data_IF_952651562420
#
_entry.id   IF_952651562420
#
_cell.length_a   1.000
_cell.length_b   1.000
_cell.length_c   1.000
_cell.angle_alpha   90.00
_cell.angle_beta   90.00
_cell.angle_gamma   90.00
#
_symmetry.space_group_name_H-M   'P 1'
#
loop_
_entity.id
_entity.type
_entity.pdbx_description
1 polymer ?
#
# COMPACT_ATOMS: atom_id res chain seq x y z
N UNK A 1 19.59 -12.52 19.68
CA UNK A 1 19.89 -11.29 20.79
C UNK A 1 18.77 -9.99 20.26
N UNK A 2 18.16 -9.47 21.60
CA UNK A 2 17.35 -8.41 21.60
C UNK A 2 17.98 -7.36 22.71
N UNK A 3 18.21 -6.11 21.56
CA UNK A 3 19.20 -4.92 22.51
C UNK A 3 18.56 -3.73 22.05
N UNK A 4 16.62 -3.91 21.53
CA UNK A 4 16.03 -2.72 21.42
C UNK A 4 16.13 -1.97 22.43
N UNK A 5 16.14 -0.22 22.21
CA UNK A 5 15.72 0.34 23.06
C UNK A 5 16.51 0.83 24.47
N UNK A 6 17.78 0.74 24.29
CA UNK A 6 18.77 0.46 25.26
C UNK A 6 20.33 1.68 25.20
N UNK A 7 19.39 2.64 24.55
CA UNK A 7 20.27 4.03 24.22
C UNK A 7 21.70 3.84 23.39
N UNK A 8 22.02 2.78 22.75
CA UNK A 8 23.11 2.22 22.58
C UNK A 8 23.45 2.99 21.23
N UNK A 9 24.44 3.80 21.18
CA UNK A 9 25.40 4.61 20.00
C UNK A 9 26.25 4.15 19.58
N UNK A 10 26.97 4.83 18.55
CA UNK A 10 28.37 4.20 17.70
C UNK A 10 27.54 3.52 16.59
N UNK A 11 28.71 2.66 16.02
CA UNK A 11 28.10 2.00 14.65
C UNK A 11 28.06 0.64 15.27
N UNK A 12 27.10 -0.41 14.31
CA UNK A 12 26.85 -1.26 14.60
C UNK A 12 28.66 -2.32 14.30
N UNK A 13 29.33 -3.08 14.86
CA UNK A 13 30.76 -3.42 14.93
C UNK A 13 30.47 -4.86 13.84
N UNK A 14 31.46 -5.29 12.95
CA UNK A 14 31.64 -6.21 12.57
C UNK A 14 31.58 -7.40 12.84
N UNK A 15 31.99 -7.70 13.79
CA UNK A 15 32.18 -8.55 14.91
C UNK A 15 31.05 -9.06 15.01
N UNK A 16 29.79 -8.64 15.11
CA UNK A 16 28.40 -9.35 15.68
C UNK A 16 28.45 -10.34 14.50
N UNK A 17 29.04 -10.45 13.37
CA UNK A 17 28.96 -11.80 12.12
C UNK A 17 29.04 -12.68 12.75
N UNK A 18 30.45 -12.74 13.95
CA UNK A 18 31.20 -14.19 14.57
C UNK A 18 29.90 -14.64 15.38
N UNK A 19 28.78 -14.09 15.17
CA UNK A 19 27.33 -14.61 16.40
C UNK A 19 26.64 -15.51 15.27
N UNK A 20 26.99 -16.53 15.09
CA UNK A 20 26.88 -17.50 13.88
C UNK A 20 25.37 -18.23 14.24
N UNK A 21 24.93 -18.44 15.29
CA UNK A 21 23.45 -19.09 16.13
C UNK A 21 22.42 -17.89 16.14
N UNK A 22 22.71 -17.21 15.82
CA UNK A 22 21.62 -15.58 16.15
C UNK A 22 20.39 -16.25 14.85
N UNK A 23 19.30 -16.31 15.63
CA UNK A 23 18.34 -16.73 14.74
C UNK A 23 17.30 -15.32 14.68
N UNK A 24 17.63 -13.90 15.31
CA UNK A 24 16.52 -13.07 15.69
C UNK A 24 18.24 -11.84 16.41
N UNK A 25 18.26 -10.68 15.29
CA UNK A 25 18.94 -9.51 15.90
C UNK A 25 18.21 -8.42 15.72
N UNK A 26 17.88 -7.71 16.82
CA UNK A 26 17.42 -6.57 17.28
C UNK A 26 17.99 -5.35 17.70
N UNK A 27 18.29 -4.57 17.10
CA UNK A 27 19.18 -3.16 17.30
C UNK A 27 17.96 -2.44 17.54
N UNK A 28 16.75 -2.17 17.14
CA UNK A 28 15.33 -1.14 16.86
C UNK A 28 15.71 -0.27 17.69
N UNK A 29 14.95 1.25 17.59
CA UNK A 29 15.29 2.11 18.59
C UNK A 29 16.52 2.64 19.69
N UNK A 30 16.94 2.60 19.11
CA UNK A 30 18.75 3.13 19.25
C UNK A 30 19.12 4.60 18.82
N UNK A 31 20.43 4.90 18.90
CA UNK A 31 20.96 6.12 18.22
C UNK A 31 22.45 5.71 17.67
N UNK A 32 22.05 4.87 16.70
CA UNK A 32 23.15 3.58 15.78
C UNK A 32 22.92 4.48 14.41
N UNK A 33 24.41 4.80 14.74
CA UNK A 33 25.09 6.00 13.32
C UNK A 33 25.70 4.58 12.30
N UNK A 34 26.12 5.12 10.84
CA UNK A 34 27.04 5.12 9.97
C UNK A 34 26.43 3.94 9.33
N UNK A 35 27.63 2.42 8.31
CA UNK A 35 26.29 2.05 7.34
C UNK A 35 26.15 0.93 8.56
N UNK A 36 25.03 0.01 7.85
CA UNK A 36 24.81 -1.71 8.24
C UNK A 36 26.45 -2.07 7.45
N UNK A 37 27.24 -2.94 8.18
CA UNK A 37 28.26 -4.00 7.73
C UNK A 37 27.36 -5.22 6.90
N UNK A 38 27.95 -5.73 6.57
CA UNK A 38 27.87 -6.96 5.80
C UNK A 38 27.77 -7.98 6.66
N UNK A 39 26.35 -8.37 6.56
CA UNK A 39 25.90 -8.95 8.21
C UNK A 39 26.57 -10.68 7.78
N UNK A 40 27.31 -11.29 6.70
CA UNK A 40 27.83 -12.41 5.92
C UNK A 40 27.53 -13.78 6.61
N UNK A 41 28.03 -13.85 8.05
CA UNK A 41 27.94 -15.18 8.78
C UNK A 41 26.71 -15.18 9.70
N UNK A 42 25.83 -14.48 9.71
CA UNK A 42 24.53 -14.79 10.31
C UNK A 42 23.06 -15.60 9.62
N UNK A 43 24.09 -16.51 9.24
CA UNK A 43 23.30 -17.60 8.10
C UNK A 43 22.26 -18.01 8.77
N UNK A 44 22.28 -18.52 10.08
CA UNK A 44 20.67 -18.77 10.75
C UNK A 44 19.79 -17.72 10.80
N UNK A 45 19.81 -16.30 10.70
CA UNK A 45 19.05 -15.30 10.75
C UNK A 45 18.15 -15.44 10.14
N UNK A 46 16.90 -15.31 11.16
CA UNK A 46 15.45 -15.57 10.16
C UNK A 46 14.97 -14.04 10.72
N UNK A 47 15.03 -13.48 11.71
CA UNK A 47 14.56 -11.75 12.32
C UNK A 47 15.38 -10.70 12.22
N UNK A 48 15.52 -9.80 11.69
CA UNK A 48 16.45 -8.95 11.32
C UNK A 48 15.55 -7.50 11.83
N UNK A 49 15.75 -6.57 13.06
CA UNK A 49 15.41 -5.52 13.18
C UNK A 49 15.83 -4.05 13.93
N UNK A 50 16.57 -3.62 12.96
CA UNK A 50 17.19 -2.25 12.71
C UNK A 50 16.75 -0.48 12.76
N UNK A 51 15.32 -1.10 12.88
CA UNK A 51 14.59 0.21 12.73
C UNK A 51 14.51 0.90 14.14
N UNK A 52 14.58 2.71 13.64
CA UNK A 52 14.30 3.94 14.33
C UNK A 52 15.58 4.03 14.68
N UNK A 53 16.58 4.02 14.01
CA UNK A 53 18.17 4.32 14.24
C UNK A 53 18.63 5.40 13.37
N UNK A 54 19.62 5.72 13.20
CA UNK A 54 20.77 7.21 12.44
C UNK A 54 21.36 6.49 11.51
N UNK A 55 20.93 5.20 10.90
CA UNK A 55 21.90 4.27 9.97
C UNK A 55 21.98 4.81 8.72
N UNK A 56 23.17 4.64 7.98
CA UNK A 56 22.78 5.34 6.83
C UNK A 56 23.75 4.71 5.57
N UNK A 57 24.05 4.94 4.02
CA UNK A 57 24.72 4.67 3.42
C UNK A 57 23.82 3.85 2.36
N UNK A 58 24.08 2.18 1.97
CA UNK A 58 23.70 1.45 1.05
C UNK A 58 22.83 0.35 2.26
N UNK A 59 21.99 -0.11 1.43
CA UNK A 59 21.27 -1.51 2.81
C UNK A 59 22.40 -2.61 1.64
N UNK A 60 22.76 -3.63 2.73
CA UNK A 60 23.37 -4.34 1.85
C UNK A 60 22.92 -5.63 1.51
N UNK A 61 23.46 -6.24 0.84
CA UNK A 61 22.80 -7.66 -0.07
C UNK A 61 22.96 -8.83 0.94
N UNK A 62 21.64 -9.00 1.01
CA UNK A 62 21.37 -10.48 2.10
C UNK A 62 21.00 -11.62 1.49
N UNK A 63 21.90 -12.10 1.31
CA UNK A 63 22.15 -13.58 0.54
C UNK A 63 21.37 -15.05 1.85
N UNK A 64 21.23 -14.66 2.52
CA UNK A 64 20.25 -15.68 3.30
C UNK A 64 19.37 -16.23 3.42
N UNK A 65 19.05 -17.41 3.51
CA UNK A 65 18.22 -18.21 2.64
C UNK A 65 17.13 -18.29 3.92
N UNK A 66 17.35 -18.30 4.90
CA UNK A 66 16.35 -18.21 6.55
C UNK A 66 16.12 -17.10 6.65
N UNK A 67 16.64 -15.58 5.79
CA UNK A 67 15.95 -14.23 6.48
C UNK A 67 14.39 -14.56 6.51
N UNK A 68 13.48 -14.12 7.25
CA UNK A 68 11.59 -13.86 6.76
C UNK A 68 11.30 -12.45 7.16
N UNK A 69 12.28 -11.93 8.06
CA UNK A 69 11.69 -10.64 8.43
C UNK A 69 12.83 -9.88 8.71
N UNK A 70 12.89 -8.72 8.12
CA UNK A 70 13.94 -7.44 8.09
C UNK A 70 13.06 -6.62 7.94
N UNK A 71 13.39 -5.45 9.36
CA UNK A 71 12.41 -4.20 9.46
C UNK A 71 14.36 -3.29 9.33
N UNK A 72 14.02 -2.23 8.55
CA UNK A 72 14.89 -1.33 8.64
C UNK A 72 14.48 0.01 8.82
N UNK A 73 13.00 0.25 9.26
CA UNK A 73 12.37 1.52 8.90
C UNK A 73 13.20 2.46 9.30
N UNK A 74 12.83 3.81 9.46
CA UNK A 74 12.85 5.02 9.90
C UNK A 74 14.87 5.44 10.14
N UNK A 75 15.58 5.09 9.15
CA UNK A 75 16.64 5.70 9.28
C UNK A 75 17.14 6.07 7.64
N UNK A 76 18.57 7.12 8.04
CA UNK A 76 19.14 7.77 6.44
C UNK A 76 19.53 6.89 5.50
N UNK A 77 18.85 5.80 5.34
CA UNK A 77 19.84 4.78 4.45
C UNK A 77 19.22 5.09 2.75
N UNK A 78 20.25 5.10 1.92
CA UNK A 78 20.21 5.98 0.46
C UNK A 78 20.63 5.06 -0.54
N UNK A 79 20.35 4.93 -1.77
CA UNK A 79 20.90 4.26 -2.84
C UNK A 79 19.85 3.35 -3.31
N UNK A 80 19.78 2.13 -4.24
CA UNK A 80 18.54 1.28 -4.74
C UNK A 80 17.50 0.45 -3.86
N UNK A 81 16.76 -0.24 -3.74
CA UNK A 81 16.46 -1.28 -3.50
C UNK A 81 17.24 -2.44 -3.17
N UNK A 82 17.48 -2.94 -2.07
CA UNK A 82 18.26 -4.21 -1.93
C UNK A 82 17.32 -5.45 -2.97
N UNK A 83 18.30 -5.77 -3.52
CA UNK A 83 18.13 -7.34 -4.15
C UNK A 83 17.88 -8.55 -3.06
N UNK A 84 17.07 -8.88 -3.26
CA UNK A 84 16.36 -10.26 -1.93
C UNK A 84 16.34 -11.67 -2.63
N UNK A 85 17.14 -11.69 -4.11
CA UNK A 85 17.06 -12.89 -4.69
C UNK A 85 17.97 -14.22 -3.86
N UNK A 86 16.82 -15.16 -3.24
CA UNK A 86 17.56 -16.74 -2.52
C UNK A 86 16.98 -16.37 -1.25
N UNK A 87 16.33 -15.08 -0.36
CA UNK A 87 15.83 -15.24 0.68
C UNK A 87 14.43 -16.18 0.82
N UNK A 88 13.93 -16.37 1.70
CA UNK A 88 13.07 -16.60 2.09
C UNK A 88 12.02 -15.61 3.26
N UNK A 89 12.33 -14.70 2.53
CA UNK A 89 11.64 -12.76 3.35
C UNK A 89 10.05 -12.83 2.80
N UNK A 90 9.00 -12.90 3.95
CA UNK A 90 7.89 -13.08 3.86
C UNK A 90 7.31 -11.44 4.50
N UNK A 91 8.01 -10.37 5.26
CA UNK A 91 8.10 -9.10 5.64
C UNK A 91 9.01 -8.19 5.50
N UNK A 92 9.00 -7.47 4.24
CA UNK A 92 10.09 -6.18 4.56
C UNK A 92 9.44 -4.90 4.09
N UNK A 93 9.95 -4.18 5.60
CA UNK A 93 9.70 -2.55 5.83
C UNK A 93 11.19 -2.13 6.26
N UNK A 94 10.94 -0.98 4.94
CA UNK A 94 12.23 -0.05 4.50
C UNK A 94 11.88 0.75 4.74
N UNK A 95 10.44 1.64 5.65
CA UNK A 95 9.67 2.60 4.77
C UNK A 95 10.48 4.17 5.98
N UNK A 96 10.50 5.25 5.59
CA UNK A 96 11.18 6.58 6.15
C UNK A 96 12.54 6.44 6.15
N UNK A 97 13.01 6.32 4.92
CA UNK A 97 14.35 6.18 4.13
C UNK A 97 14.54 7.59 3.23
N UNK A 98 15.91 7.13 2.69
CA UNK A 98 15.64 8.04 1.78
C UNK A 98 16.34 7.39 0.09
N UNK A 99 15.67 5.96 0.08
CA UNK A 99 16.14 5.07 -1.34
C UNK A 99 15.20 5.71 -2.20
N UNK A 100 15.71 5.36 -3.24
CA UNK A 100 15.40 5.65 -4.73
C UNK A 100 15.27 4.09 -5.69
N UNK A 101 14.84 4.40 -7.07
CA UNK A 101 15.11 3.77 -8.55
C UNK A 101 13.75 3.22 -8.03
N UNK A 102 13.24 2.19 -8.85
CA UNK A 102 11.96 1.52 -8.89
C UNK A 102 12.29 -0.04 -8.08
N UNK A 103 10.92 -0.21 -7.73
CA UNK A 103 10.40 -1.63 -7.52
C UNK A 103 10.85 -2.23 -8.57
N UNK A 104 11.75 -3.86 -8.12
CA UNK A 104 12.32 -4.53 -9.53
C UNK A 104 10.71 -5.67 -9.02
N UNK A 105 10.52 -6.72 -9.71
CA UNK A 105 9.82 -7.80 -10.09
C UNK A 105 9.92 -8.80 -8.66
N UNK A 106 8.94 -8.33 -7.51
CA UNK A 106 9.51 -9.53 -6.68
C UNK A 106 8.51 -11.13 -6.88
N UNK A 107 8.32 -11.02 -7.91
CA UNK A 107 7.61 -12.68 -8.36
C UNK A 107 8.69 -13.92 -7.87
N UNK A 108 9.37 -13.42 -7.20
CA UNK A 108 10.53 -14.68 -6.98
C UNK A 108 10.49 -14.79 -4.95
N UNK A 109 9.66 -14.03 -4.25
CA UNK A 109 9.66 -14.05 -3.18
C UNK A 109 8.28 -14.77 -2.62
N UNK A 110 8.61 -15.26 -1.53
CA UNK A 110 6.97 -15.76 -0.39
C UNK A 110 6.58 -14.27 0.28
N UNK A 111 6.88 -12.84 -0.19
CA UNK A 111 6.61 -11.45 0.42
C UNK A 111 5.17 -11.80 0.55
N UNK A 112 4.85 -11.44 1.73
CA UNK A 112 3.15 -10.95 1.86
C UNK A 112 2.97 -10.02 2.65
N UNK A 113 3.95 -9.04 2.96
CA UNK A 113 3.80 -7.76 3.36
C UNK A 113 5.30 -7.00 2.68
N UNK A 114 5.13 -5.59 2.00
CA UNK A 114 6.23 -4.77 1.56
C UNK A 114 5.66 -3.27 1.67
N UNK A 115 6.84 -2.57 2.85
CA UNK A 115 6.32 -1.41 3.25
C UNK A 115 7.27 -0.60 2.80
N UNK A 116 7.28 0.12 1.83
CA UNK A 116 8.44 0.90 1.32
C UNK A 116 7.95 2.40 1.35
N UNK A 117 6.84 3.29 2.03
CA UNK A 117 6.62 4.26 1.88
C UNK A 117 7.13 5.47 2.59
N UNK A 118 7.41 6.89 2.12
CA UNK A 118 8.40 7.67 2.38
C UNK A 118 9.69 7.49 2.09
N UNK A 119 9.89 7.09 0.68
CA UNK A 119 11.11 7.34 0.08
C UNK A 119 11.11 8.18 -0.85
N UNK A 120 12.16 7.85 -1.30
CA UNK A 120 12.52 8.42 -2.87
C UNK A 120 12.06 7.75 -4.46
N UNK A 121 11.20 6.76 -4.31
CA UNK A 121 11.51 6.10 -4.93
C UNK A 121 10.19 5.83 -6.08
N UNK A 122 10.60 5.46 -7.72
CA UNK A 122 9.67 5.73 -8.64
C UNK A 122 9.31 4.88 -9.72
N UNK A 123 9.01 5.34 -10.81
CA UNK A 123 8.74 4.48 -11.58
C UNK A 123 7.47 3.77 -11.56
N UNK A 124 6.59 2.76 -12.38
CA UNK A 124 5.65 1.95 -12.16
C UNK A 124 5.67 1.12 -11.21
N UNK A 125 4.40 0.35 -10.87
CA UNK A 125 4.16 -0.48 -9.79
C UNK A 125 4.38 -2.12 -10.38
N UNK A 126 4.84 -2.86 -10.21
CA UNK A 126 5.18 -4.20 -10.80
C UNK A 126 3.88 -4.64 -10.53
N UNK A 127 3.02 -5.45 -11.86
CA UNK A 127 1.95 -5.99 -11.60
C UNK A 127 1.97 -7.15 -10.77
N UNK A 128 3.01 -8.16 -10.70
CA UNK A 128 3.17 -9.09 -9.63
C UNK A 128 2.98 -9.34 -8.21
N UNK A 129 3.39 -8.02 -7.96
CA UNK A 129 3.14 -7.62 -6.81
C UNK A 129 1.70 -7.66 -6.51
N UNK A 130 0.62 -7.46 -7.23
CA UNK A 130 -0.67 -7.88 -7.22
C UNK A 130 -1.12 -9.31 -7.12
N UNK A 131 0.02 -10.29 -7.36
CA UNK A 131 -0.55 -11.53 -6.60
C UNK A 131 -0.01 -12.17 -5.39
N UNK A 132 1.23 -11.85 -5.49
CA UNK A 132 1.55 -12.35 -3.84
C UNK A 132 1.42 -11.59 -2.66
N UNK A 133 1.17 -10.03 -2.42
CA UNK A 133 1.18 -9.24 -1.52
C UNK A 133 -0.29 -9.64 -1.01
N UNK A 134 -0.05 -9.27 0.40
CA UNK A 134 -1.23 -9.19 1.20
C UNK A 134 -1.16 -7.49 2.00
N UNK A 135 -0.12 -6.87 2.35
CA UNK A 135 0.00 -5.60 3.05
C UNK A 135 0.71 -5.09 2.01
N UNK A 136 0.36 -3.99 1.24
CA UNK A 136 1.42 -3.21 -0.17
C UNK A 136 1.18 -1.62 0.78
N UNK A 137 2.53 -1.03 1.18
CA UNK A 137 2.19 0.14 1.42
C UNK A 137 3.71 0.95 0.93
N UNK A 138 3.24 2.31 0.05
CA UNK A 138 3.94 2.18 -0.87
C UNK A 138 3.95 4.22 -0.84
N UNK A 139 2.99 4.47 -0.09
CA UNK A 139 3.13 5.74 0.36
C UNK A 139 4.15 7.06 0.08
N UNK A 140 3.44 8.26 0.21
CA UNK A 140 5.33 9.13 -0.25
C UNK A 140 5.99 8.79 -0.87
N UNK A 141 5.68 8.58 -1.90
CA UNK A 141 6.83 8.38 -3.41
C UNK A 141 6.70 9.08 -4.55
N UNK A 142 7.44 8.83 -5.33
CA UNK A 142 6.93 9.38 -6.50
C UNK A 142 6.72 7.96 -7.95
N UNK A 143 5.86 7.15 -7.64
CA UNK A 143 5.79 6.07 -8.37
C UNK A 143 4.61 6.90 -9.29
N UNK A 144 4.77 6.61 -10.34
CA UNK A 144 3.96 7.27 -11.40
C UNK A 144 3.11 6.27 -12.49
N UNK A 145 2.43 6.38 -13.68
CA UNK A 145 1.89 5.83 -14.42
C UNK A 145 0.85 4.75 -13.62
N UNK A 146 0.13 3.87 -14.76
CA UNK A 146 -1.31 3.15 -14.03
C UNK A 146 -1.31 2.56 -13.00
N UNK A 147 -2.29 2.11 -12.27
CA UNK A 147 -2.00 1.09 -11.52
C UNK A 147 -2.30 -0.03 -11.89
N UNK A 148 -1.94 -1.40 -11.87
CA UNK A 148 -1.90 -2.64 -12.64
C UNK A 148 -3.50 -3.23 -12.34
N UNK A 149 -3.56 -3.69 -13.86
CA UNK A 149 -5.11 -4.10 -14.10
C UNK A 149 -5.48 -5.66 -14.18
N UNK A 150 -5.34 -5.95 -12.39
CA UNK A 150 -5.22 -6.82 -12.02
C UNK A 150 -7.08 -7.54 -12.01
N UNK A 151 -7.72 -8.02 -12.33
CA UNK A 151 -9.15 -7.96 -12.19
C UNK A 151 -9.66 -8.44 -10.64
N UNK A 152 -8.60 -9.30 -10.14
CA UNK A 152 -9.14 -10.24 -8.43
C UNK A 152 -7.82 -10.33 -7.94
N UNK A 153 -7.90 -9.54 -6.89
CA UNK A 153 -7.07 -9.38 -6.05
C UNK A 153 -7.66 -10.07 -4.47
N UNK A 154 -7.31 -11.29 -4.68
CA UNK A 154 -7.73 -12.29 -3.51
C UNK A 154 -6.82 -12.19 -2.01
N UNK A 155 -5.47 -12.05 -2.36
CA UNK A 155 -4.58 -11.82 -1.62
C UNK A 155 -4.06 -10.73 -0.30
N UNK A 156 -5.19 -9.14 -0.47
CA UNK A 156 -4.80 -8.32 0.34
C UNK A 156 -5.68 -7.94 1.26
N UNK A 157 -5.21 -7.34 1.70
CA UNK A 157 -6.02 -6.79 2.99
C UNK A 157 -5.68 -5.67 3.40
N UNK A 158 -5.06 -4.93 2.68
CA UNK A 158 -4.23 -3.35 3.07
C UNK A 158 -3.40 -2.78 1.73
N UNK A 159 -3.98 -1.71 1.02
CA UNK A 159 -3.26 -1.22 0.18
C UNK A 159 -2.99 0.26 0.22
N UNK A 160 -1.98 0.80 0.76
CA UNK A 160 -1.92 2.53 0.44
C UNK A 160 -0.99 2.84 -0.38
N UNK A 161 -1.39 3.27 -1.52
CA UNK A 161 -0.52 3.85 -2.86
C UNK A 161 -0.95 5.23 -2.45
N UNK A 162 -1.03 6.32 -1.64
CA UNK A 162 -1.40 7.54 -1.24
C UNK A 162 -0.21 8.73 -1.78
N UNK A 163 -0.86 9.55 -2.09
CA UNK A 163 0.80 10.49 -2.18
C UNK A 163 2.18 10.13 -3.05
N UNK A 164 1.45 9.91 -4.33
CA UNK A 164 2.13 9.51 -5.70
C UNK A 164 1.84 10.27 -6.74
N UNK A 165 2.72 9.77 -7.75
CA UNK A 165 2.34 10.48 -9.25
C UNK A 165 1.45 9.37 -10.16
N UNK A 166 0.64 8.27 -9.32
CA UNK A 166 -0.50 7.68 -10.10
C UNK A 166 -1.01 7.98 -11.04
N UNK A 167 -1.07 7.76 -12.36
CA UNK A 167 -2.15 7.90 -13.47
C UNK A 167 -3.41 7.37 -13.61
N UNK A 168 -4.34 7.38 -14.49
CA UNK A 168 -5.10 6.48 -15.27
C UNK A 168 -5.92 6.51 -14.47
N UNK A 169 -7.23 5.05 -14.50
CA UNK A 169 -8.87 4.70 -14.06
C UNK A 169 -8.28 3.90 -12.13
N UNK A 170 -9.15 3.93 -11.80
CA UNK A 170 -8.87 2.77 -10.54
C UNK A 170 -9.13 1.44 -11.11
N UNK A 171 -8.97 0.36 -11.23
CA UNK A 171 -9.34 -0.86 -11.67
C UNK A 171 -10.58 -1.66 -11.07
N UNK A 172 -10.92 -1.95 -12.10
CA UNK A 172 -12.11 -2.82 -11.32
C UNK A 172 -11.98 -4.15 -10.81
N UNK A 173 -11.42 -4.27 -9.47
CA UNK A 173 -11.37 -4.78 -8.76
C UNK A 173 -12.12 -5.74 -7.86
N UNK A 174 -12.21 -7.02 -7.81
CA UNK A 174 -12.74 -7.78 -7.07
C UNK A 174 -12.11 -8.31 -5.81
N UNK A 175 -12.12 -7.87 -4.80
CA UNK A 175 -11.27 -7.51 -3.85
C UNK A 175 -12.09 -7.69 -2.19
N UNK A 176 -12.54 -9.35 -2.28
CA UNK A 176 -13.15 -9.65 -1.21
C UNK A 176 -12.29 -9.79 0.55
N UNK A 177 -11.37 -9.58 0.15
CA UNK A 177 -10.31 -9.72 1.31
C UNK A 177 -9.92 -8.40 2.23
N UNK A 178 -10.32 -7.40 1.16
CA UNK A 178 -9.55 -6.07 1.40
C UNK A 178 -10.34 -5.26 2.44
N UNK A 179 -9.44 -4.65 3.47
CA UNK A 179 -10.19 -3.97 4.51
C UNK A 179 -9.50 -2.63 3.89
N UNK A 180 -8.73 -2.16 3.41
CA UNK A 180 -8.18 -0.84 3.77
C UNK A 180 -7.61 -0.93 2.11
N UNK A 181 -8.26 0.33 1.82
CA UNK A 181 -7.78 1.49 0.63
C UNK A 181 -7.26 2.22 0.75
N UNK A 182 -6.03 3.07 0.62
CA UNK A 182 -5.80 4.54 0.46
C UNK A 182 -5.50 4.58 -1.07
N UNK A 183 -5.87 5.58 -2.08
CA UNK A 183 -5.15 6.36 -3.08
C UNK A 183 -5.40 7.41 -3.19
N UNK A 184 -5.47 8.36 -1.96
CA UNK A 184 -5.74 9.70 -1.95
C UNK A 184 -4.01 10.03 -2.54
N UNK A 185 -4.39 11.63 -2.74
CA UNK A 185 -3.25 12.32 -3.19
C UNK A 185 -2.34 12.07 -4.26
N UNK A 186 -3.20 11.29 -5.90
CA UNK A 186 -2.41 10.86 -6.84
C UNK A 186 -3.18 12.03 -8.07
N UNK A 187 -2.84 11.53 -8.98
CA UNK A 187 -3.46 11.43 -10.31
C UNK A 187 -4.60 10.65 -11.02
N UNK A 188 -4.89 9.99 -10.88
CA UNK A 188 -6.05 9.30 -11.00
C UNK A 188 -7.38 10.09 -11.27
N UNK A 189 -7.71 9.43 -12.43
CA UNK A 189 -9.02 9.81 -13.34
C UNK A 189 -9.87 9.01 -14.01
N UNK A 190 -11.24 9.34 -14.08
CA UNK A 190 -12.41 8.33 -14.28
C UNK A 190 -13.23 8.74 -13.15
N UNK A 191 -13.95 6.96 -13.20
CA UNK A 191 -14.61 7.24 -12.18
C UNK A 191 -14.33 5.70 -11.37
N UNK A 192 -14.92 6.25 -10.15
CA UNK A 192 -14.87 4.71 -9.17
C UNK A 192 -15.01 3.63 -9.36
N UNK A 193 -14.59 2.49 -9.47
CA UNK A 193 -15.47 1.60 -9.84
C UNK A 193 -16.67 0.68 -8.91
N UNK A 194 -18.02 0.39 -9.16
CA UNK A 194 -18.79 -0.28 -8.68
C UNK A 194 -18.52 -1.37 -7.22
N UNK A 195 -17.45 -2.19 -8.13
CA UNK A 195 -16.55 -3.23 -7.34
C UNK A 195 -16.53 -2.79 -6.05
N UNK A 196 -15.46 -1.40 -5.95
CA UNK A 196 -15.20 -0.86 -4.50
C UNK A 196 -15.91 -0.29 -3.96
N UNK A 197 -16.68 0.33 -4.60
CA UNK A 197 -18.39 1.01 -3.17
C UNK A 197 -18.87 0.19 -2.87
N UNK A 198 -19.23 -1.15 -3.49
CA UNK A 198 -20.45 -1.72 -2.85
C UNK A 198 -19.40 -3.48 -2.27
N UNK A 199 -18.21 -2.89 -2.48
CA UNK A 199 -17.26 -4.01 -1.15
C UNK A 199 -17.71 -3.92 0.01
N UNK A 200 -18.09 -5.21 0.74
CA UNK A 200 -18.49 -5.55 1.87
C UNK A 200 -16.96 -5.40 2.90
N UNK A 201 -16.06 -5.81 2.41
CA UNK A 201 -14.99 -6.23 3.20
C UNK A 201 -14.14 -4.98 3.65
N UNK A 202 -13.98 -3.54 3.00
CA UNK A 202 -13.61 -2.61 2.92
C UNK A 202 -14.34 -1.82 4.60
N UNK A 203 -13.27 -1.45 5.34
CA UNK A 203 -13.13 -0.68 6.56
C UNK A 203 -12.88 1.12 5.81
N UNK A 204 -11.74 0.91 5.30
CA UNK A 204 -11.14 2.27 5.27
C UNK A 204 -11.37 2.32 3.61
N UNK A 205 -11.36 3.51 3.21
CA UNK A 205 -11.61 3.86 1.62
C UNK A 205 -11.16 5.67 1.78
N UNK A 206 -10.27 5.76 0.84
CA UNK A 206 -10.02 7.00 0.33
C UNK A 206 -9.05 7.41 -0.88
N UNK A 207 -9.84 8.20 -1.28
CA UNK A 207 -9.84 8.93 -3.07
C UNK A 207 -9.28 10.29 -3.28
N UNK A 208 -9.20 10.86 -1.91
CA UNK A 208 -9.01 12.22 -2.03
C UNK A 208 -7.88 12.89 -2.74
N UNK A 209 -8.45 13.89 -3.28
CA UNK A 209 -7.23 14.63 -4.14
C UNK A 209 -6.61 14.04 -5.30
N UNK A 210 -7.56 13.51 -6.00
CA UNK A 210 -7.07 13.00 -7.31
C UNK A 210 -8.01 13.76 -8.40
N UNK A 211 -8.15 13.24 -9.60
CA UNK A 211 -9.20 13.94 -10.49
C UNK A 211 -10.41 12.85 -10.86
N UNK A 212 -10.63 11.90 -9.86
CA UNK A 212 -11.83 11.63 -9.95
C UNK A 212 -13.07 11.98 -10.11
N UNK A 213 -13.99 11.51 -11.21
CA UNK A 213 -14.95 12.51 -11.36
C UNK A 213 -16.17 11.59 -10.78
N UNK A 214 -17.48 11.93 -10.33
CA UNK A 214 -18.72 11.18 -9.91
C UNK A 214 -18.88 10.22 -11.20
N UNK A 215 -19.21 8.72 -11.00
CA UNK A 215 -20.00 7.89 -12.42
C UNK A 215 -21.62 8.05 -12.13
N UNK A 216 -22.10 8.22 -12.97
CA UNK A 216 -23.40 8.20 -13.08
C UNK A 216 -23.70 6.60 -13.82
N UNK A 217 -23.71 5.62 -12.72
CA UNK A 217 -23.92 4.12 -13.04
C UNK A 217 -25.71 4.24 -13.35
N UNK A 218 -25.86 3.35 -14.41
CA UNK A 218 -27.24 3.63 -15.16
C UNK A 218 -27.90 2.44 -14.54
N UNK A 219 -28.14 2.31 -13.35
CA UNK A 219 -29.10 1.20 -12.90
C UNK A 219 -30.31 2.00 -13.58
N UNK A 220 -31.33 0.79 -14.40
CA UNK A 220 -32.54 0.50 -14.68
C UNK A 220 -33.45 1.92 -14.00
N UNK A 221 -33.62 3.31 -13.77
CA UNK A 221 -33.79 4.01 -12.84
C UNK A 221 -33.13 5.35 -12.69
N UNK A 222 -32.14 5.55 -13.56
CA UNK A 222 -31.40 6.97 -13.63
C UNK A 222 -30.71 7.51 -12.26
N UNK A 223 -30.43 6.88 -11.32
CA UNK A 223 -29.55 6.87 -10.23
C UNK A 223 -28.18 7.15 -10.45
N UNK A 224 -27.24 8.36 -10.03
CA UNK A 224 -26.26 8.61 -9.87
C UNK A 224 -25.72 8.60 -8.11
N UNK A 225 -24.41 8.74 -8.25
CA UNK A 225 -24.26 8.40 -6.66
C UNK A 225 -23.04 9.33 -6.24
N UNK A 226 -22.93 10.36 -5.71
CA UNK A 226 -21.92 11.45 -5.19
C UNK A 226 -21.13 10.73 -3.99
N UNK A 227 -19.81 10.37 -3.65
CA UNK A 227 -19.09 9.82 -2.85
C UNK A 227 -18.68 11.35 -2.37
N UNK A 228 -19.00 11.62 -1.63
CA UNK A 228 -18.46 12.46 -0.35
C UNK A 228 -16.94 12.34 0.28
N UNK A 229 -15.90 12.45 -0.04
CA UNK A 229 -14.77 12.74 1.09
C UNK A 229 -14.37 11.59 2.10
N UNK A 230 -14.46 10.54 0.88
CA UNK A 230 -13.44 9.25 1.93
C UNK A 230 -14.16 8.37 2.67
N UNK A 231 -16.00 9.01 2.51
CA UNK A 231 -17.29 8.15 3.27
C UNK A 231 -17.31 7.41 2.12
N UNK A 232 -17.99 6.20 2.33
CA UNK A 232 -18.87 5.22 1.58
C UNK A 232 -20.52 5.75 1.28
N UNK A 233 -20.59 6.97 1.89
CA UNK A 233 -22.20 7.67 1.58
C UNK A 233 -22.34 7.91 0.39
N UNK A 234 -23.15 7.01 0.21
CA UNK A 234 -23.59 7.02 -1.52
C UNK A 234 -25.17 8.09 -1.01
N UNK A 235 -24.86 9.46 -1.84
CA UNK A 235 -26.10 10.21 -2.20
C UNK A 235 -26.28 10.07 -3.51
N UNK A 236 -27.77 9.92 -3.48
CA UNK A 236 -28.47 9.76 -4.94
C UNK A 236 -28.62 11.16 -5.66
N UNK A 237 -28.29 11.44 -6.46
CA UNK A 237 -28.49 11.97 -7.62
C UNK A 237 -28.99 11.90 -8.22
N UNK A 238 -30.05 11.87 -9.14
CA UNK A 238 -30.99 12.02 -10.64
C UNK A 238 -29.94 13.42 -11.73
N UNK A 239 -29.26 12.71 -12.48
CA UNK A 239 -29.10 13.38 -13.60
C UNK A 239 -29.57 12.83 -14.63
N UNK A 240 -30.30 14.44 -15.08
CA UNK A 240 -31.10 13.93 -16.35
C UNK A 240 -30.69 13.56 -17.68
N UNK A 241 -29.21 13.63 -17.51
CA UNK A 241 -28.29 13.57 -19.00
C UNK A 241 -26.99 12.83 -18.75
N UNK A 242 -27.24 11.58 -17.79
CA UNK A 242 -26.12 10.65 -17.93
C UNK A 242 -26.10 9.77 -19.09
N UNK A 243 -25.25 10.19 -20.29
CA UNK A 243 -23.97 9.40 -21.02
C UNK A 243 -23.45 8.46 -20.15
N UNK A 244 -22.58 7.27 -19.97
CA UNK A 244 -22.01 6.44 -19.50
C UNK A 244 -20.70 7.46 -19.22
N UNK A 245 -20.48 7.90 -17.88
CA UNK A 245 -19.15 9.05 -17.58
C UNK A 245 -19.24 9.67 -16.86
N UNK A 246 -18.19 10.29 -16.52
CA UNK A 246 -17.87 11.93 -15.67
C UNK A 246 -18.99 12.78 -15.66
N UNK A 247 -19.57 12.76 -14.65
CA UNK A 247 -21.06 13.67 -14.68
C UNK A 247 -19.81 15.13 -13.43
N UNK A 248 -19.64 16.37 -13.90
CA UNK A 248 -19.03 17.35 -13.12
C UNK A 248 -20.41 18.10 -12.48
N UNK A 249 -20.96 18.51 -11.09
CA UNK A 249 -21.81 18.78 -10.78
C UNK A 249 -23.33 17.93 -10.67
N UNK A 250 -23.19 17.14 -10.25
CA UNK A 250 -24.61 16.38 -10.29
C UNK A 250 -25.23 17.22 -8.83
N UNK A 251 -26.19 17.95 -9.42
CA UNK A 251 -26.70 19.13 -8.13
C UNK A 251 -27.79 18.15 -6.85
N UNK A 252 -27.03 18.62 -5.49
CA UNK A 252 -27.35 17.86 -4.27
C UNK A 252 -28.89 18.44 -4.06
N UNK A 253 -29.58 17.42 -4.31
CA UNK A 253 -31.11 18.06 -3.26
C UNK A 253 -30.85 18.70 -2.11
N UNK A 254 -31.07 19.66 -1.95
CA UNK A 254 -31.56 20.51 -1.18
C UNK A 254 -33.06 20.13 -1.17
N UNK A 255 -33.49 18.79 -0.11
CA UNK A 255 -34.96 19.07 0.50
C UNK A 255 -36.21 19.25 -0.48
N UNK A 256 -36.99 18.63 -0.89
CA UNK A 256 -38.46 18.48 -0.98
C UNK A 256 -38.98 16.58 -1.04
N UNK A 257 -40.14 16.59 -0.81
CA UNK A 257 -41.21 15.95 0.02
C UNK A 257 -41.37 14.76 -0.84
N UNK A 258 -40.75 14.28 -1.77
CA UNK A 258 -41.65 12.68 -1.91
C UNK A 258 -40.84 11.47 -1.74
N UNK A 259 -41.96 10.93 -0.77
CA UNK A 259 -41.86 9.94 -0.27
C UNK A 259 -41.26 8.58 -1.24
N UNK A 260 -40.33 7.91 -0.56
CA UNK A 260 -39.93 6.59 -1.16
C UNK A 260 -40.43 5.67 -1.42
N UNK A 261 -40.81 5.21 -2.38
CA UNK A 261 -41.56 4.02 -2.16
C UNK A 261 -40.89 2.72 -1.74
N UNK A 262 -41.24 1.79 -1.16
CA UNK A 262 -40.63 0.75 -0.35
C UNK A 262 -40.72 0.12 -1.50
N UNK A 263 -39.03 -0.87 -1.46
CA UNK A 263 -38.53 -1.44 -1.89
C UNK A 263 -39.30 -2.99 -2.10
N UNK A 264 -40.13 -3.51 -1.41
CA UNK A 264 -40.65 -4.90 -0.70
C UNK A 264 -42.02 -4.41 -1.73
N UNK A 265 -42.82 -5.34 -2.39
CA UNK A 265 -44.13 -5.83 -2.69
C UNK A 265 -44.59 -6.31 -1.14
N UNK A 266 -45.80 -5.81 -1.12
CA UNK A 266 -46.52 -5.95 0.30
C UNK A 266 -47.00 -7.54 0.15
N UNK A 267 -47.09 -8.23 1.26
CA UNK A 267 -47.55 -9.98 1.65
C UNK A 267 -49.55 -9.71 1.10
N UNK A 268 -49.53 -10.25 0.55
CA UNK A 268 -50.87 -10.66 -0.57
C UNK A 268 -52.02 -11.78 0.59
N UNK A 269 -53.24 -11.30 0.75
CA UNK A 269 -53.60 -12.11 1.96
C UNK A 269 -53.88 -13.12 1.56
#
# INVERSE_FOLDING_TARGET
MILANKNMNGTIPTSITALTALTRLDLSQNSLVGMIPGLYGLYMLEDLNLGHNMLSGLVPLFYYASLKIMNITSNNLTGLLPTISGTALEVLDLQNNALSGSILDPSQHNLHTLLLGSNNLSGSIPSALFSSIQNLGLSNNQFSGSIPEIIVITSFRKIDLSHNLLDGTIPHWVAPNLLSLDLSSNQLSGTIPESLIYNSSLQYLNFNNNKLCYGCFNFSGGQCFLIYNSSKVLKNCYCNTCSNGCVDNCPLFSSSPYSIPSPFPSPIP
#
